data_IF_889489353293
#
_entry.id   IF_889489353293
#
_cell.length_a   1.000
_cell.length_b   1.000
_cell.length_c   1.000
_cell.angle_alpha   90.00
_cell.angle_beta   90.00
_cell.angle_gamma   90.00
#
_symmetry.space_group_name_H-M   'P 1'
#
loop_
_entity.id
_entity.type
_entity.pdbx_description
1 polymer ?
#
# COMPACT_ATOMS: atom_id res chain seq x y z
N UNK A 1 -24.21 -16.81 -6.95
CA UNK A 1 -23.32 -15.93 -6.28
C UNK A 1 -21.66 -17.06 -6.98
N UNK A 2 -20.62 -16.15 -7.02
CA UNK A 2 -19.45 -17.22 -7.31
C UNK A 2 -19.43 -17.57 -5.92
N UNK A 3 -18.98 -19.08 -5.90
CA UNK A 3 -18.62 -20.25 -4.95
C UNK A 3 -17.90 -18.88 -3.86
N UNK A 4 -18.41 -19.10 -2.78
CA UNK A 4 -17.36 -18.46 -1.52
C UNK A 4 -17.53 -16.85 -1.18
N UNK A 5 -18.45 -16.21 -1.98
CA UNK A 5 -19.00 -14.49 -1.52
C UNK A 5 -20.50 -14.80 -0.46
N UNK A 6 -19.92 -14.13 0.65
CA UNK A 6 -21.08 -14.04 1.77
C UNK A 6 -21.34 -12.50 1.65
N UNK A 7 -22.72 -12.76 1.95
CA UNK A 7 -23.18 -11.00 1.68
C UNK A 7 -23.92 -10.54 3.11
N UNK A 8 -23.70 -9.08 3.45
CA UNK A 8 -24.08 -8.80 4.79
C UNK A 8 -24.80 -9.29 5.58
N UNK A 9 -26.08 -9.92 4.76
CA UNK A 9 -27.29 -10.55 5.47
C UNK A 9 -26.83 -12.26 6.19
N UNK A 10 -25.82 -12.69 5.73
CA UNK A 10 -25.52 -13.81 5.67
C UNK A 10 -24.42 -13.44 6.87
N UNK A 11 -23.57 -12.81 7.49
CA UNK A 11 -22.94 -12.11 7.88
C UNK A 11 -23.51 -11.74 9.45
N UNK A 12 -24.64 -11.19 9.56
CA UNK A 12 -25.51 -10.74 10.64
C UNK A 12 -26.22 -12.03 10.37
N UNK A 13 -26.81 -12.95 9.91
CA UNK A 13 -27.15 -14.20 10.42
C UNK A 13 -26.69 -15.13 11.45
N UNK A 14 -25.12 -15.36 10.73
CA UNK A 14 -23.92 -15.73 11.69
C UNK A 14 -23.81 -15.03 12.95
N UNK A 15 -23.93 -13.96 12.86
CA UNK A 15 -24.01 -13.08 14.59
C UNK A 15 -24.78 -13.18 15.11
N UNK A 16 -26.33 -13.27 15.09
CA UNK A 16 -27.68 -13.72 15.73
C UNK A 16 -27.49 -14.96 16.01
N UNK A 17 -26.99 -15.76 15.25
CA UNK A 17 -27.02 -17.26 15.82
C UNK A 17 -25.90 -17.74 17.07
N UNK A 18 -24.62 -17.19 16.60
CA UNK A 18 -23.47 -16.82 17.85
C UNK A 18 -24.11 -16.11 19.34
N UNK A 19 -24.75 -15.34 19.24
CA UNK A 19 -25.19 -14.08 20.09
C UNK A 19 -26.25 -15.12 21.12
N UNK A 20 -26.86 -15.92 20.31
CA UNK A 20 -28.38 -16.67 20.74
C UNK A 20 -27.65 -17.81 21.52
N UNK A 21 -26.19 -18.63 21.03
CA UNK A 21 -25.49 -19.54 21.28
C UNK A 21 -24.76 -19.20 23.02
N UNK A 22 -24.22 -17.68 22.88
CA UNK A 22 -23.81 -17.20 24.02
C UNK A 22 -24.25 -16.85 25.09
N UNK A 23 -25.91 -16.63 24.95
CA UNK A 23 -26.85 -15.79 25.73
C UNK A 23 -26.01 -14.87 26.61
N UNK A 24 -26.09 -14.49 27.80
CA UNK A 24 -25.44 -13.62 28.76
C UNK A 24 -24.23 -12.93 28.16
N UNK A 25 -23.10 -14.12 27.81
CA UNK A 25 -22.03 -13.68 27.17
C UNK A 25 -22.18 -12.75 25.71
N UNK A 26 -23.29 -12.67 25.07
CA UNK A 26 -23.36 -11.83 23.86
C UNK A 26 -22.67 -10.55 23.97
N UNK A 27 -22.54 -9.93 25.15
CA UNK A 27 -21.73 -8.43 24.98
C UNK A 27 -19.83 -8.73 24.74
N UNK A 28 -19.31 -9.95 24.92
CA UNK A 28 -18.01 -9.94 24.63
C UNK A 28 -18.00 -10.28 22.91
N UNK A 29 -19.39 -10.59 22.12
CA UNK A 29 -19.16 -10.92 20.79
C UNK A 29 -19.45 -9.85 19.99
N UNK A 30 -20.00 -8.69 20.76
CA UNK A 30 -20.51 -7.13 20.61
C UNK A 30 -18.99 -6.65 20.60
N UNK A 31 -18.19 -6.80 21.64
CA UNK A 31 -17.17 -6.08 21.93
C UNK A 31 -16.04 -6.35 20.88
N UNK A 32 -16.06 -8.01 20.37
CA UNK A 32 -14.87 -8.24 19.51
C UNK A 32 -15.73 -7.53 17.76
N UNK A 33 -16.87 -7.71 17.44
CA UNK A 33 -17.39 -7.34 16.23
C UNK A 33 -16.98 -5.95 16.05
N UNK A 34 -16.93 -5.10 17.33
CA UNK A 34 -16.99 -3.45 17.46
C UNK A 34 -15.05 -3.80 16.69
N UNK A 35 -14.32 -4.41 17.71
CA UNK A 35 -12.64 -4.24 18.03
C UNK A 35 -12.31 -4.35 16.25
N UNK A 36 -13.00 -5.54 15.67
CA UNK A 36 -12.55 -5.44 14.50
C UNK A 36 -13.42 -4.58 12.96
N UNK A 37 -14.23 -4.10 13.82
CA UNK A 37 -14.81 -3.23 12.53
C UNK A 37 -13.91 -2.03 12.97
N UNK A 38 -13.79 -1.33 13.86
CA UNK A 38 -12.92 -0.02 14.14
C UNK A 38 -11.80 -0.35 13.49
N UNK A 39 -10.83 -1.45 13.59
CA UNK A 39 -9.21 -1.86 13.18
C UNK A 39 -9.54 -1.13 11.60
N UNK A 40 -10.92 -1.63 10.94
CA UNK A 40 -11.06 -2.07 9.36
C UNK A 40 -11.51 -0.40 8.97
N UNK A 41 -12.05 0.16 10.01
CA UNK A 41 -12.01 2.24 9.49
C UNK A 41 -11.02 2.73 9.92
N UNK A 42 -9.84 2.35 10.58
CA UNK A 42 -8.80 2.72 11.20
C UNK A 42 -7.48 2.36 9.58
N UNK A 43 -7.51 1.60 9.23
CA UNK A 43 -7.13 0.57 7.84
C UNK A 43 -7.79 0.43 6.89
N UNK A 44 -8.24 1.57 6.31
CA UNK A 44 -9.08 1.01 4.89
C UNK A 44 -7.80 1.02 3.86
N UNK A 45 -8.50 0.32 3.06
CA UNK A 45 -7.91 0.16 1.39
C UNK A 45 -7.55 1.86 0.86
N UNK A 46 -8.72 2.58 1.41
CA UNK A 46 -8.44 4.14 0.37
C UNK A 46 -7.07 4.98 1.04
N UNK A 47 -7.03 4.46 2.25
CA UNK A 47 -6.18 5.36 2.81
C UNK A 47 -4.33 4.26 2.39
N UNK A 48 -4.09 3.26 2.77
CA UNK A 48 -3.23 2.36 1.90
C UNK A 48 -2.88 2.98 0.47
N UNK A 49 -4.07 2.91 -0.32
CA UNK A 49 -3.91 3.18 -1.66
C UNK A 49 -3.27 4.83 -1.82
N UNK A 50 -4.10 5.55 -1.03
CA UNK A 50 -3.65 7.36 -0.75
C UNK A 50 -1.64 7.51 -0.60
N UNK A 51 -1.45 6.43 0.37
CA UNK A 51 -0.12 6.38 0.59
C UNK A 51 0.80 5.77 -0.21
N UNK A 52 0.29 4.83 -1.34
CA UNK A 52 0.79 4.46 -1.97
C UNK A 52 1.09 5.53 -3.42
N UNK A 53 0.36 6.19 -3.66
CA UNK A 53 -0.17 7.68 -4.45
C UNK A 53 1.14 8.72 -4.29
N UNK A 54 1.14 8.79 -2.95
CA UNK A 54 1.76 10.00 -2.21
C UNK A 54 3.72 9.32 -2.03
N UNK A 55 3.81 8.05 -2.36
CA UNK A 55 4.98 7.04 -1.85
C UNK A 55 5.67 7.74 -3.49
N UNK A 56 4.61 7.00 -4.07
CA UNK A 56 5.11 7.33 -5.71
C UNK A 56 5.45 9.07 -6.01
N UNK A 57 4.28 10.18 -5.64
CA UNK A 57 4.88 11.46 -5.80
C UNK A 57 5.84 11.89 -5.26
N UNK A 58 6.24 11.36 -3.88
CA UNK A 58 7.39 11.81 -3.55
C UNK A 58 8.87 11.16 -4.24
N UNK A 59 8.74 10.27 -4.80
CA UNK A 59 10.19 9.84 -5.56
C UNK A 59 10.14 10.91 -6.68
N UNK A 60 8.95 11.18 -7.54
CA UNK A 60 9.27 11.99 -8.36
C UNK A 60 9.59 13.15 -7.79
N UNK A 61 9.55 13.60 -7.15
CA UNK A 61 9.90 15.41 -6.16
C UNK A 61 11.54 14.96 -5.96
N UNK A 62 11.96 13.74 -5.68
CA UNK A 62 13.27 13.42 -5.41
C UNK A 62 14.10 13.73 -7.17
N UNK A 63 13.26 12.75 -7.64
CA UNK A 63 13.65 12.36 -9.37
C UNK A 63 14.05 13.86 -9.69
N UNK A 64 12.64 15.26 -9.47
CA UNK A 64 12.44 16.75 -9.88
C UNK A 64 14.04 17.14 -9.21
N UNK A 65 14.47 17.04 -8.03
CA UNK A 65 15.65 17.67 -7.18
C UNK A 65 17.45 16.81 -7.90
N UNK A 66 17.28 16.15 -8.36
CA UNK A 66 18.51 15.68 -9.92
C UNK A 66 19.19 16.99 -9.90
N UNK A 67 19.10 17.64 -9.33
CA UNK A 67 19.77 19.03 -10.38
C UNK A 67 21.48 18.69 -9.34
N UNK A 68 22.35 19.44 -9.69
CA UNK A 68 23.67 19.13 -9.41
C UNK A 68 24.43 19.75 -8.07
N UNK A 69 23.33 19.94 -6.83
CA UNK A 69 23.79 20.50 -5.14
C UNK A 69 23.39 19.60 -4.38
N UNK A 70 23.74 19.13 -3.51
CA UNK A 70 23.78 17.85 -2.69
C UNK A 70 23.15 18.58 -1.34
N UNK A 71 21.69 18.46 -1.45
CA UNK A 71 20.60 18.41 -0.20
C UNK A 71 20.55 17.15 -0.18
N UNK A 72 21.43 16.27 0.51
CA UNK A 72 21.22 14.75 0.63
C UNK A 72 19.69 14.54 1.23
N UNK A 73 18.73 13.59 0.59
CA UNK A 73 17.51 13.70 0.97
C UNK A 73 18.02 12.09 1.81
N UNK A 74 17.06 11.85 3.06
CA UNK A 74 17.32 11.06 4.33
C UNK A 74 17.58 9.88 4.38
N UNK A 75 17.30 9.29 3.23
CA UNK A 75 17.49 8.19 2.42
C UNK A 75 18.84 7.99 2.30
N UNK A 76 20.26 7.28 2.88
CA UNK A 76 21.73 7.21 2.16
C UNK A 76 21.46 6.52 0.83
N UNK A 77 20.80 5.33 0.86
CA UNK A 77 20.81 3.87 -0.10
C UNK A 77 20.15 4.70 -1.39
N UNK A 78 19.18 5.46 -0.95
CA UNK A 78 18.63 5.69 -2.31
C UNK A 78 19.29 6.90 -2.78
N UNK A 79 19.60 7.97 -2.24
CA UNK A 79 20.57 8.82 -3.24
C UNK A 79 22.04 8.11 -3.73
N UNK A 80 22.34 6.85 -2.91
CA UNK A 80 23.65 6.12 -4.11
C UNK A 80 23.48 5.29 -4.98
N UNK A 81 21.83 4.49 -5.06
CA UNK A 81 21.01 4.68 -6.43
C UNK A 81 21.08 5.56 -7.39
N UNK A 82 20.26 7.09 -6.79
CA UNK A 82 20.15 7.86 -7.81
C UNK A 82 21.33 8.31 -8.32
N UNK A 83 22.47 8.57 -7.57
CA UNK A 83 23.55 9.24 -7.88
C UNK A 83 24.37 8.16 -9.33
N UNK A 84 23.98 6.59 -8.66
CA UNK A 84 24.26 6.00 -9.74
C UNK A 84 23.88 5.21 -11.00
N UNK A 85 22.31 6.01 -10.97
CA UNK A 85 21.56 6.35 -12.09
C UNK A 85 21.79 7.18 -13.22
N UNK A 86 21.77 8.37 -11.86
CA UNK A 86 22.48 9.67 -12.30
C UNK A 86 24.02 9.76 -13.59
N UNK A 87 24.81 8.85 -12.92
CA UNK A 87 26.20 8.32 -13.46
C UNK A 87 26.04 7.58 -14.88
N UNK A 88 25.44 6.79 -15.02
CA UNK A 88 24.67 5.70 -15.80
C UNK A 88 24.03 6.65 -17.09
N UNK A 89 22.85 7.19 -16.82
CA UNK A 89 22.56 8.54 -17.60
C UNK A 89 23.45 9.73 -18.01
N UNK A 90 24.61 9.89 -17.72
CA UNK A 90 25.66 11.07 -17.92
C UNK A 90 25.75 11.00 -19.49
N UNK A 91 26.98 12.07 -19.97
CA UNK A 91 27.21 12.08 -21.35
C UNK A 91 27.84 11.08 -22.24
N UNK A 92 27.90 9.81 -21.25
CA UNK A 92 28.60 8.62 -21.50
C UNK A 92 27.72 7.82 -22.07
N UNK A 93 26.61 8.23 -21.23
CA UNK A 93 25.32 6.93 -21.24
C UNK A 93 24.74 6.79 -22.09
N UNK A 94 23.78 5.74 -22.13
CA UNK A 94 22.92 5.36 -23.43
C UNK A 94 22.95 6.57 -24.51
N UNK A 95 22.85 6.79 -25.87
CA UNK A 95 22.81 7.93 -26.89
C UNK A 95 21.38 8.36 -26.53
N UNK A 96 20.34 7.70 -26.81
CA UNK A 96 19.03 7.47 -26.49
C UNK A 96 19.02 9.05 -25.27
N UNK A 97 19.53 8.89 -24.24
CA UNK A 97 19.14 9.65 -23.20
C UNK A 97 20.06 11.07 -23.17
N UNK A 98 20.93 11.07 -24.05
CA UNK A 98 21.82 12.51 -24.27
C UNK A 98 20.72 13.12 -25.45
N UNK A 99 20.00 12.57 -25.94
CA UNK A 99 19.06 13.17 -27.64
C UNK A 99 17.94 13.74 -26.53
N UNK A 100 17.15 13.29 -25.69
CA UNK A 100 16.62 13.71 -24.99
C UNK A 100 16.58 15.50 -24.23
N UNK A 101 15.37 16.25 -24.88
CA UNK A 101 15.39 17.70 -24.94
C UNK A 101 14.78 17.76 -23.63
N UNK A 102 13.64 17.43 -23.33
CA UNK A 102 12.69 17.52 -22.49
C UNK A 102 13.25 16.80 -20.78
N UNK A 103 12.96 17.90 -20.00
CA UNK A 103 13.95 17.50 -19.03
C UNK A 103 12.67 16.54 -17.96
N UNK A 104 11.62 16.75 -18.01
CA UNK A 104 10.13 16.20 -17.62
C UNK A 104 10.18 14.90 -17.91
N UNK A 105 10.95 14.06 -18.99
CA UNK A 105 10.77 12.89 -19.67
C UNK A 105 12.13 12.49 -18.85
N UNK A 106 13.36 13.12 -19.10
CA UNK A 106 14.64 12.43 -18.27
C UNK A 106 13.98 12.27 -16.58
N UNK A 107 13.45 13.20 -16.12
CA UNK A 107 13.29 12.93 -14.84
C UNK A 107 12.17 11.57 -14.59
N UNK A 108 11.28 11.60 -15.26
CA UNK A 108 10.38 10.48 -15.84
C UNK A 108 10.90 9.03 -15.63
N UNK A 109 12.18 9.23 -16.18
CA UNK A 109 13.01 8.04 -16.76
C UNK A 109 13.51 7.57 -15.23
N UNK A 110 14.50 8.86 -14.13
CA UNK A 110 14.88 8.59 -13.18
C UNK A 110 14.14 8.05 -12.41
N UNK A 111 12.48 8.35 -12.14
CA UNK A 111 11.67 7.80 -11.29
C UNK A 111 11.41 6.40 -11.43
N UNK A 112 11.59 6.01 -13.16
CA UNK A 112 11.30 4.77 -13.27
C UNK A 112 12.55 3.70 -12.76
N UNK A 113 13.88 3.69 -13.24
CA UNK A 113 14.95 3.60 -12.71
C UNK A 113 14.48 3.48 -11.15
N UNK A 114 14.49 4.33 -10.35
CA UNK A 114 14.37 3.92 -8.72
C UNK A 114 13.10 3.62 -8.49
N UNK A 115 12.09 3.17 -8.83
CA UNK A 115 10.53 2.72 -8.91
C UNK A 115 10.61 1.69 -8.05
N UNK A 116 11.34 0.31 -8.66
CA UNK A 116 11.18 -0.33 -7.82
C UNK A 116 11.84 -1.06 -6.72
N UNK A 117 13.59 -0.13 -6.36
CA UNK A 117 14.04 0.09 -4.97
C UNK A 117 13.20 0.83 -4.20
N UNK A 118 12.57 1.74 -4.39
CA UNK A 118 11.78 2.59 -3.74
C UNK A 118 10.83 2.19 -2.94
N UNK A 119 9.73 1.92 -3.53
CA UNK A 119 8.47 0.91 -4.12
C UNK A 119 8.66 0.29 -2.05
N UNK A 120 9.55 -0.68 -1.99
CA UNK A 120 10.00 -1.62 -0.84
C UNK A 120 9.86 -0.94 0.40
N UNK A 121 10.82 -0.09 0.81
CA UNK A 121 11.46 0.99 1.28
C UNK A 121 10.20 2.09 1.74
N UNK A 122 9.39 2.24 0.72
CA UNK A 122 8.15 2.98 1.26
C UNK A 122 6.87 2.19 1.96
N UNK A 123 7.00 0.79 1.32
CA UNK A 123 5.85 0.23 1.94
C UNK A 123 6.29 -0.09 3.16
N UNK A 124 7.35 -0.42 3.61
CA UNK A 124 7.98 -0.45 5.04
C UNK A 124 7.90 0.74 6.18
N UNK A 125 7.86 1.59 5.69
CA UNK A 125 7.54 2.98 6.58
C UNK A 125 6.21 3.27 6.57
N UNK A 126 5.26 2.56 6.01
CA UNK A 126 4.38 2.59 5.75
C UNK A 126 3.39 1.80 6.76
N UNK A 127 3.92 0.72 6.58
CA UNK A 127 3.73 -0.48 8.10
C UNK A 127 3.84 0.12 9.11
N UNK A 128 5.21 0.90 9.57
CA UNK A 128 5.64 0.97 10.54
C UNK A 128 5.05 2.17 11.17
N UNK A 129 4.14 3.24 10.38
CA UNK A 129 3.01 4.12 10.75
C UNK A 129 1.76 2.96 10.56
N UNK A 130 1.12 2.30 10.44
CA UNK A 130 0.21 1.88 10.26
C UNK A 130 0.41 0.85 11.91
N UNK A 131 1.45 0.04 12.30
CA UNK A 131 1.30 -0.27 13.55
C UNK A 131 1.40 0.24 15.04
N UNK A 132 2.23 1.96 14.09
CA UNK A 132 2.05 2.83 15.32
C UNK A 132 0.27 3.34 15.31
N UNK A 133 -0.44 3.70 14.75
CA UNK A 133 -1.57 3.83 14.58
C UNK A 133 -2.30 2.73 15.65
N UNK A 134 -2.02 1.66 15.13
CA UNK A 134 -3.06 0.34 15.55
C UNK A 134 -2.47 0.15 17.10
N UNK A 135 -1.60 0.14 17.35
CA UNK A 135 -0.88 0.26 18.61
C UNK A 135 -2.08 1.20 19.66
N UNK A 136 -2.50 2.18 19.02
CA UNK A 136 -2.92 3.19 19.99
C UNK A 136 -4.72 2.77 20.06
N UNK A 137 -5.11 1.98 18.80
CA UNK A 137 -6.10 1.60 19.27
C UNK A 137 -6.47 0.75 20.02
N UNK A 138 -5.82 -0.77 19.59
CA UNK A 138 -5.69 -2.37 20.58
C UNK A 138 -5.39 -2.21 21.08
N UNK A 139 -4.40 -0.87 22.13
CA UNK A 139 -4.38 -0.88 23.40
C UNK A 139 -5.44 -0.29 24.39
N UNK A 140 -6.83 -0.06 23.74
CA UNK A 140 -8.05 0.60 24.15
C UNK A 140 -9.11 -0.21 24.27
N UNK A 141 -8.84 -1.15 23.20
CA UNK A 141 -10.00 -2.21 23.03
C UNK A 141 -9.41 -4.09 23.16
N UNK A 142 -8.41 -4.13 24.42
CA UNK A 142 -8.04 -5.56 24.59
C UNK A 142 -8.59 -7.02 23.81
N UNK A 143 -8.44 -6.58 22.61
CA UNK A 143 -8.86 -7.96 21.61
C UNK A 143 -8.17 -9.31 21.57
N UNK A 144 -7.04 -9.44 22.47
CA UNK A 144 -6.35 -10.84 22.32
C UNK A 144 -7.12 -11.14 23.56
N UNK A 145 -7.62 -10.73 24.96
CA UNK A 145 -8.38 -11.41 25.93
C UNK A 145 -9.41 -11.45 25.70
N UNK A 146 -10.48 -10.55 24.61
CA UNK A 146 -12.16 -10.77 24.34
C UNK A 146 -11.96 -12.03 23.26
N UNK A 147 -10.44 -12.28 22.57
CA UNK A 147 -10.45 -13.16 21.40
C UNK A 147 -10.24 -14.54 21.71
N UNK A 148 -9.42 -14.49 23.05
CA UNK A 148 -9.16 -15.81 23.69
C UNK A 148 -10.09 -16.41 24.79
N UNK A 149 -11.35 -15.14 24.96
CA UNK A 149 -12.51 -15.79 25.99
C UNK A 149 -13.35 -16.24 24.88
N UNK A 150 -13.87 -15.49 23.57
CA UNK A 150 -14.44 -15.71 22.60
C UNK A 150 -14.11 -17.67 22.27
N UNK A 151 -13.10 -17.43 21.97
CA UNK A 151 -12.57 -19.09 21.25
C UNK A 151 -12.62 -20.34 22.67
N UNK A 152 -12.48 -19.60 23.50
CA UNK A 152 -12.77 -20.82 24.86
C UNK A 152 -14.39 -21.16 24.89
N UNK A 153 -15.28 -20.44 24.58
CA UNK A 153 -16.82 -20.95 24.21
C UNK A 153 -16.86 -21.03 23.14
N UNK A 154 -16.97 -20.44 22.22
CA UNK A 154 -17.51 -20.74 20.73
C UNK A 154 -16.81 -21.98 19.74
N UNK A 155 -15.20 -22.11 20.20
CA UNK A 155 -14.68 -22.78 19.93
C UNK A 155 -13.74 -21.92 18.28
N UNK A 156 -12.10 -22.08 18.50
CA UNK A 156 -11.59 -21.53 17.46
C UNK A 156 -11.99 -21.62 15.97
N UNK A 157 -12.51 -22.78 15.59
CA UNK A 157 -13.05 -23.08 13.75
C UNK A 157 -14.41 -22.43 13.83
N UNK A 158 -15.08 -21.72 15.04
CA UNK A 158 -16.18 -21.17 14.78
C UNK A 158 -15.64 -19.76 14.70
N UNK A 159 -14.98 -19.15 15.83
CA UNK A 159 -14.26 -17.35 15.24
C UNK A 159 -13.18 -17.19 14.59
N UNK A 160 -12.97 -18.27 13.93
CA UNK A 160 -11.77 -18.14 12.57
C UNK A 160 -13.22 -17.67 11.18
N UNK A 161 -14.33 -18.60 11.33
CA UNK A 161 -15.43 -18.90 10.18
C UNK A 161 -16.18 -17.25 10.41
N UNK A 162 -16.27 -16.59 11.42
CA UNK A 162 -16.89 -15.14 11.42
C UNK A 162 -15.68 -13.87 11.00
N UNK A 163 -14.33 -14.40 11.43
CA UNK A 163 -13.69 -13.33 11.32
C UNK A 163 -13.31 -13.42 9.57
N UNK A 164 -13.45 -14.91 8.84
CA UNK A 164 -13.33 -14.63 7.21
C UNK A 164 -13.86 -14.21 6.64
N UNK A 165 -15.63 -14.47 7.49
CA UNK A 165 -16.57 -13.18 6.52
C UNK A 165 -16.27 -11.62 7.34
N UNK A 166 -15.80 -11.42 8.42
CA UNK A 166 -15.61 -9.68 8.42
C UNK A 166 -14.72 -9.60 7.32
N UNK A 167 -13.47 -10.27 7.65
CA UNK A 167 -12.34 -9.93 6.30
C UNK A 167 -12.87 -9.81 4.99
N UNK A 168 -13.43 -10.70 4.49
CA UNK A 168 -13.98 -10.46 3.25
C UNK A 168 -14.58 -8.95 2.77
N UNK A 169 -15.34 -8.82 3.87
CA UNK A 169 -16.17 -7.73 3.81
C UNK A 169 -16.00 -6.59 3.87
N UNK A 170 -15.29 -6.07 5.19
CA UNK A 170 -14.66 -5.30 5.78
C UNK A 170 -13.32 -5.18 5.38
N UNK A 171 -12.10 -6.47 4.45
CA UNK A 171 -10.69 -6.59 3.93
C UNK A 171 -10.65 -6.70 3.06
N UNK A 172 -11.30 -6.22 1.86
CA UNK A 172 -11.35 -7.05 0.50
C UNK A 172 -9.96 -7.49 0.03
N UNK A 173 -9.15 -6.44 0.24
CA UNK A 173 -7.72 -6.37 -0.35
C UNK A 173 -6.22 -6.44 0.71
N UNK A 174 -5.11 -6.30 0.51
CA UNK A 174 -4.35 -6.54 1.83
C UNK A 174 -4.13 -5.29 1.27
N UNK A 175 -3.15 -4.80 2.69
CA UNK A 175 -2.90 -3.16 2.78
C UNK A 175 -1.34 -3.65 1.54
N UNK A 176 -1.12 -4.33 1.83
CA UNK A 176 0.07 -4.39 0.12
C UNK A 176 -0.44 -4.13 -1.37
N UNK A 177 -1.42 -4.76 -1.60
CA UNK A 177 -2.34 -4.77 -2.84
C UNK A 177 -2.59 -3.18 -3.09
N UNK A 178 -2.88 -3.04 -2.13
CA UNK A 178 -3.47 -1.59 -1.99
C UNK A 178 -3.21 -0.54 -2.01
N UNK A 179 -1.51 -0.31 -1.15
CA UNK A 179 -0.82 0.21 -1.45
C UNK A 179 -0.19 0.15 -2.57
N UNK A 180 0.63 -0.82 -3.21
CA UNK A 180 0.81 -1.59 -4.87
C UNK A 180 -0.08 -0.34 -6.01
N UNK A 181 -1.31 -0.67 -5.87
CA UNK A 181 -2.49 0.04 -6.63
C UNK A 181 -2.66 1.69 -6.61
N UNK A 182 -1.97 2.20 -5.86
CA UNK A 182 -1.64 3.24 -5.06
C UNK A 182 -0.56 4.06 -6.26
N UNK A 183 0.40 3.27 -5.91
CA UNK A 183 1.93 3.67 -5.97
C UNK A 183 2.18 3.33 -7.91
N UNK A 184 1.26 2.12 -8.26
CA UNK A 184 1.35 1.89 -9.93
C UNK A 184 -0.05 2.70 -10.24
N UNK A 185 -1.09 3.19 -9.97
CA UNK A 185 -1.34 4.40 -10.21
C UNK A 185 -1.05 5.55 -10.78
N UNK A 186 0.10 6.19 -9.98
CA UNK A 186 0.54 7.36 -10.16
C UNK A 186 2.11 7.07 -11.28
N UNK A 187 2.65 5.49 -11.06
CA UNK A 187 3.58 4.88 -12.30
C UNK A 187 2.86 4.91 -13.73
N UNK A 188 1.92 4.49 -13.62
CA UNK A 188 0.56 4.43 -14.92
C UNK A 188 1.25 6.13 -15.83
N UNK A 189 0.38 7.26 -14.99
CA UNK A 189 0.33 8.42 -15.32
C UNK A 189 2.02 8.70 -15.94
N UNK A 190 2.93 8.66 -15.11
CA UNK A 190 4.18 8.80 -15.32
C UNK A 190 4.41 8.11 -16.99
N UNK A 191 4.49 6.64 -17.15
CA UNK A 191 5.29 5.97 -18.09
C UNK A 191 4.19 6.28 -19.37
N UNK A 192 3.47 6.61 -19.04
CA UNK A 192 1.68 7.31 -20.57
C UNK A 192 2.49 8.65 -20.71
N UNK A 193 3.27 9.38 -20.20
CA UNK A 193 3.45 10.78 -21.07
C UNK A 193 4.24 10.34 -22.36
N UNK A 194 3.41 11.35 -23.06
CA UNK A 194 4.62 11.51 -24.27
C UNK A 194 5.60 13.12 -24.54
N UNK A 195 6.74 12.32 -24.45
CA UNK A 195 7.76 13.41 -24.95
C UNK A 195 6.95 13.90 -25.79
N UNK A 196 7.43 15.27 -26.02
CA UNK A 196 6.96 16.32 -27.09
C UNK A 196 7.97 16.43 -28.24
N UNK A 197 8.91 16.08 -28.21
CA UNK A 197 10.20 15.87 -29.05
C UNK A 197 10.43 14.95 -30.06
N UNK A 198 10.39 13.71 -29.83
CA UNK A 198 10.44 12.69 -29.90
C UNK A 198 8.94 11.63 -30.29
N UNK A 199 7.79 12.22 -29.49
CA UNK A 199 6.64 11.86 -30.37
C UNK A 199 6.78 9.85 -29.70
N UNK A 200 7.29 10.16 -28.18
CA UNK A 200 7.21 8.32 -28.15
C UNK A 200 7.13 8.83 -26.45
N UNK A 201 6.27 7.83 -25.92
CA UNK A 201 5.81 7.44 -24.79
C UNK A 201 7.16 7.11 -23.56
N UNK A 202 7.13 7.49 -22.23
CA UNK A 202 8.23 7.40 -21.04
C UNK A 202 8.50 6.08 -21.66
N UNK A 203 7.64 4.58 -21.11
CA UNK A 203 7.80 3.51 -21.32
C UNK A 203 8.40 2.68 -22.10
N UNK A 204 8.05 3.51 -24.10
CA UNK A 204 9.42 3.08 -25.23
C UNK A 204 10.27 3.97 -24.79
N UNK A 205 10.60 4.90 -24.45
CA UNK A 205 12.23 5.46 -23.57
C UNK A 205 12.84 4.47 -23.02
N UNK A 206 11.92 4.07 -21.85
CA UNK A 206 12.77 3.10 -20.64
C UNK A 206 13.02 1.89 -21.36
N UNK A 207 12.18 1.63 -22.23
CA UNK A 207 12.21 -0.05 -22.92
C UNK A 207 13.98 0.04 -23.37
N UNK A 208 13.90 1.02 -24.47
CA UNK A 208 15.17 0.90 -25.11
C UNK A 208 16.44 1.30 -23.68
N UNK A 209 16.34 1.80 -23.04
CA UNK A 209 17.25 2.34 -21.81
C UNK A 209 17.77 0.87 -21.43
N UNK A 210 16.94 0.08 -21.10
CA UNK A 210 17.14 -1.32 -20.19
C UNK A 210 18.01 -2.10 -21.20
#
# INVERSE_FOLDING_TARGET
>A
MPQGVFGAADLFCTVRGLSARLGYQSPLLDEYISAVLESAAVFSAYDAQSHGYEAASRLMELARGITPDPVVPPRKRLYSELLRAGEALSPDGPACFNELRELETKRSIYFMELSDAYFFDAYEDYLLDMQKRYAKCACVNGLEDVTARLAAVLGQETLQNLYDKLRQMFFPCTALESFRRGYYSFLLKTILHEDGFCHRQVWQLWADFL
#
